data_IF_828512810796
#
_entry.id   IF_828512810796
#
_cell.length_a   1.000
_cell.length_b   1.000
_cell.length_c   1.000
_cell.angle_alpha   90.00
_cell.angle_beta   90.00
_cell.angle_gamma   90.00
#
_symmetry.space_group_name_H-M   'P 1'
#
loop_
_entity.id
_entity.type
_entity.pdbx_description
1 polymer ?
#
# COMPACT_ATOMS: atom_id res chain seq x y z
N UNK A 1 -8.05 -1.83 19.87
CA UNK A 1 -7.15 -2.53 18.74
C UNK A 1 -6.17 -3.28 19.38
N UNK A 2 -5.84 -4.44 19.13
CA UNK A 2 -4.70 -5.18 19.44
C UNK A 2 -4.23 -6.60 18.71
N UNK A 3 -2.84 -6.36 17.60
CA UNK A 3 -2.95 -7.22 16.98
C UNK A 3 -1.56 -7.77 16.76
N UNK A 4 -1.22 -9.13 16.75
CA UNK A 4 0.21 -9.67 16.49
C UNK A 4 0.46 -10.16 15.13
N UNK A 5 1.67 -9.62 14.50
CA UNK A 5 1.74 -9.66 13.11
C UNK A 5 2.81 -10.27 12.91
N UNK A 6 3.63 -10.69 11.89
CA UNK A 6 5.29 -10.75 11.53
C UNK A 6 5.50 -9.69 10.75
N UNK A 7 6.60 -8.71 11.22
CA UNK A 7 7.22 -8.07 11.17
C UNK A 7 7.66 -7.82 9.77
N UNK A 8 8.11 -8.68 8.74
CA UNK A 8 8.62 -8.72 7.66
C UNK A 8 7.54 -8.76 6.52
N UNK A 9 6.67 -9.34 7.04
CA UNK A 9 5.23 -9.28 5.99
C UNK A 9 4.61 -7.83 6.03
N UNK A 10 4.50 -7.59 7.47
CA UNK A 10 4.10 -5.96 7.62
C UNK A 10 5.18 -4.88 7.16
N UNK A 11 6.08 -4.80 7.45
CA UNK A 11 7.16 -4.16 6.57
C UNK A 11 7.03 -4.04 5.37
N UNK A 12 6.66 -5.16 4.78
CA UNK A 12 6.73 -5.27 3.02
C UNK A 12 5.23 -4.79 2.73
N UNK A 13 4.31 -4.90 3.14
CA UNK A 13 3.21 -4.17 2.97
C UNK A 13 3.08 -2.49 3.02
N UNK A 14 3.76 -2.26 4.40
CA UNK A 14 3.81 -1.03 4.21
C UNK A 14 4.53 -0.60 3.39
N UNK A 15 5.73 -0.89 3.08
CA UNK A 15 6.44 -0.05 1.91
C UNK A 15 5.74 -0.26 0.76
N UNK A 16 5.20 -1.19 0.06
CA UNK A 16 4.37 -0.87 -0.67
C UNK A 16 2.89 -0.01 -0.55
N UNK A 17 2.36 0.01 0.58
CA UNK A 17 1.46 0.90 0.87
C UNK A 17 2.25 2.93 0.70
N UNK A 18 3.50 2.72 1.27
CA UNK A 18 4.28 3.87 0.90
C UNK A 18 4.41 4.65 -0.33
N UNK A 19 4.41 3.40 -1.15
CA UNK A 19 4.76 4.21 -2.98
C UNK A 19 3.65 4.78 -3.12
N UNK A 20 2.46 4.44 -2.43
CA UNK A 20 0.90 5.23 -3.34
C UNK A 20 0.85 6.45 -2.57
N UNK A 21 0.57 6.34 -1.10
CA UNK A 21 0.85 7.50 -0.18
C UNK A 21 2.17 8.65 -0.58
N UNK A 22 1.08 10.42 -0.54
CA UNK A 22 1.83 11.14 -1.27
C UNK A 22 3.01 11.31 0.05
N UNK A 23 4.25 11.76 -0.63
CA UNK A 23 5.37 12.25 0.48
C UNK A 23 5.08 13.69 0.94
N UNK A 24 4.33 14.04 -0.06
CA UNK A 24 3.86 15.59 0.42
C UNK A 24 2.36 16.16 -0.36
N UNK A 25 1.32 16.36 0.84
CA UNK A 25 0.07 16.52 0.49
C UNK A 25 -0.33 17.63 1.44
N UNK A 26 -1.41 18.55 0.85
CA UNK A 26 -2.17 19.56 1.77
C UNK A 26 -3.00 18.81 2.93
N UNK A 27 -3.85 17.41 2.80
CA UNK A 27 -3.69 16.10 3.87
C UNK A 27 -3.14 15.51 4.73
N UNK A 28 -2.64 16.04 5.64
CA UNK A 28 -1.33 15.16 6.06
C UNK A 28 -1.66 13.83 6.37
N UNK A 29 -3.94 13.23 6.34
CA UNK A 29 -3.64 12.18 6.82
C UNK A 29 -3.42 11.09 5.34
N UNK A 30 -3.11 11.40 4.08
CA UNK A 30 -2.89 10.95 3.02
C UNK A 30 -1.34 10.50 3.36
N UNK A 31 -0.73 11.04 4.01
CA UNK A 31 0.78 10.69 4.15
C UNK A 31 0.65 8.90 5.17
N UNK A 32 -0.64 8.73 5.34
CA UNK A 32 -0.66 7.48 6.52
C UNK A 32 -1.12 6.71 5.49
N UNK A 33 -0.88 5.37 6.08
CA UNK A 33 -1.94 4.29 5.99
C UNK A 33 -3.15 3.69 6.58
N UNK A 34 -4.52 3.79 6.23
CA UNK A 34 -5.34 3.23 7.07
C UNK A 34 -4.60 1.88 7.59
N UNK A 35 -5.22 1.32 9.04
CA UNK A 35 -4.99 -0.01 9.48
C UNK A 35 -6.46 -0.73 10.31
N UNK A 36 -6.84 -1.71 9.55
CA UNK A 36 -8.09 -1.90 10.34
C UNK A 36 -7.63 -3.51 10.09
N UNK A 37 -8.03 -3.60 11.57
CA UNK A 37 -7.80 -4.88 11.84
C UNK A 37 -9.40 -5.79 12.46
N UNK A 38 -9.27 -6.74 11.60
CA UNK A 38 -10.42 -7.95 11.70
C UNK A 38 -10.52 -9.05 12.40
N UNK A 39 -10.79 -9.46 13.58
CA UNK A 39 -11.06 -10.44 14.83
C UNK A 39 -11.72 -11.12 14.40
N UNK A 40 -12.58 -11.55 13.48
CA UNK A 40 -13.51 -12.06 13.14
C UNK A 40 -12.56 -12.91 11.91
N UNK A 41 -12.05 -11.98 10.74
CA UNK A 41 -11.71 -12.52 9.68
C UNK A 41 -10.01 -13.16 9.83
N UNK A 42 -9.54 -12.60 11.48
CA UNK A 42 -8.33 -12.42 11.62
C UNK A 42 -6.86 -11.90 10.79
N UNK A 43 -7.24 -11.19 10.46
CA UNK A 43 -6.25 -10.42 9.42
C UNK A 43 -6.10 -8.48 9.56
N UNK A 44 -5.42 -8.22 9.30
CA UNK A 44 -5.00 -6.46 8.97
C UNK A 44 -5.42 -6.39 7.74
N UNK A 45 -6.00 -5.19 7.47
CA UNK A 45 -6.14 -4.47 6.10
C UNK A 45 -5.21 -3.65 6.07
N UNK A 46 -4.58 -3.33 5.37
CA UNK A 46 -3.84 -1.89 5.08
C UNK A 46 -4.59 -1.34 3.96
N UNK A 47 -5.10 -0.34 4.02
CA UNK A 47 -5.05 0.60 2.84
C UNK A 47 -4.17 1.73 2.08
N UNK A 48 -4.03 2.76 1.76
CA UNK A 48 -3.05 3.73 1.63
C UNK A 48 -3.92 4.29 0.04
N UNK A 49 -3.82 5.42 -0.43
CA UNK A 49 -4.74 6.08 -1.06
C UNK A 49 -3.58 7.82 -1.76
N UNK A 50 -3.57 7.93 -2.41
CA UNK A 50 -3.16 9.80 -3.01
C UNK A 50 -4.42 10.44 -3.86
N UNK A 51 -5.87 9.38 -3.83
CA UNK A 51 -7.03 10.01 -4.41
C UNK A 51 -7.18 9.85 -5.87
N UNK A 52 -6.17 9.32 -6.70
CA UNK A 52 -5.75 8.72 -8.00
C UNK A 52 -5.61 7.72 -8.05
N UNK A 53 -4.86 6.91 -7.15
CA UNK A 53 -4.88 5.56 -6.83
C UNK A 53 -4.97 5.25 -5.73
N UNK A 54 -5.02 3.99 -5.50
CA UNK A 54 -5.32 3.13 -3.96
C UNK A 54 -4.71 2.20 -3.98
N UNK A 55 -4.32 1.54 -2.69
CA UNK A 55 -4.01 0.19 -2.50
C UNK A 55 -4.35 -0.33 -1.73
N UNK A 56 -5.16 -1.40 -1.25
CA UNK A 56 -5.50 -2.47 -0.64
C UNK A 56 -4.51 -3.48 -0.15
N UNK A 57 -4.49 -4.03 0.99
CA UNK A 57 -3.67 -4.90 1.06
C UNK A 57 -4.00 -5.86 2.28
N UNK A 58 -4.65 -7.28 2.60
CA UNK A 58 -4.56 -8.37 3.46
C UNK A 58 -4.04 -8.82 3.99
N UNK A 59 -3.52 -9.00 5.18
CA UNK A 59 -2.03 -9.49 5.64
C UNK A 59 -3.08 -10.55 7.27
N UNK A 60 -2.37 -12.03 6.47
CA UNK A 60 -2.54 -12.21 8.25
C UNK A 60 -2.29 -12.08 9.65
N UNK A 61 -2.79 -12.34 10.40
CA UNK A 61 -2.31 -11.69 11.72
C UNK A 61 -3.86 -12.15 12.88
N UNK A 62 -2.94 -11.88 13.74
CA UNK A 62 -4.09 -12.20 15.48
C UNK A 62 -4.29 -11.32 16.11
N UNK A 63 -5.56 -11.50 15.55
CA UNK A 63 -6.19 -10.07 16.13
C UNK A 63 -6.83 -10.01 17.38
N UNK A 64 -6.43 -9.73 19.14
CA UNK A 64 -7.09 -9.88 20.06
C UNK A 64 -8.11 -8.79 20.26
N UNK A 65 -8.49 -7.68 19.39
CA UNK A 65 -9.41 -6.59 19.96
C UNK A 65 -9.47 -5.95 18.13
N UNK A 66 -10.21 -5.47 17.74
CA UNK A 66 -11.15 -5.03 16.59
C UNK A 66 -10.35 -3.40 16.63
N UNK A 67 -10.38 -2.65 15.83
CA UNK A 67 -10.14 -1.52 15.73
C UNK A 67 -9.53 -0.51 14.88
N UNK A 68 -9.37 0.44 13.91
CA UNK A 68 -8.89 0.90 13.40
C UNK A 68 -8.09 2.45 13.52
N UNK A 69 -7.05 2.98 12.83
CA UNK A 69 -6.24 3.93 12.88
C UNK A 69 -5.91 4.15 11.63
N UNK A 70 -5.45 5.56 11.75
CA UNK A 70 -3.90 5.76 10.77
C UNK A 70 -2.75 6.13 11.08
N UNK A 71 -1.87 5.17 10.50
CA UNK A 71 -0.57 5.34 10.87
C UNK A 71 0.53 6.23 10.07
N UNK A 72 1.29 6.87 10.16
CA UNK A 72 2.43 7.79 9.24
C UNK A 72 2.87 6.90 8.16
N UNK A 73 2.82 6.44 7.12
CA UNK A 73 3.58 5.37 6.21
C UNK A 73 5.12 5.64 6.31
N UNK A 74 5.68 6.49 6.37
CA UNK A 74 7.33 6.58 6.51
C UNK A 74 7.63 6.32 7.48
N UNK A 75 6.73 6.74 8.62
CA UNK A 75 7.27 6.70 9.67
C UNK A 75 7.65 5.03 10.29
N UNK A 76 6.19 4.26 10.14
CA UNK A 76 6.07 3.31 10.31
C UNK A 76 6.65 2.18 9.97
N UNK A 77 7.46 2.56 8.63
CA UNK A 77 8.08 1.25 7.96
C UNK A 77 9.60 1.44 8.23
N UNK A 78 10.14 2.42 9.11
CA UNK A 78 11.14 2.89 9.66
C UNK A 78 11.74 2.36 10.83
N UNK A 79 10.24 2.31 11.63
CA UNK A 79 10.26 2.09 12.77
C UNK A 79 10.25 0.14 12.94
N UNK A 80 9.79 -0.50 11.65
CA UNK A 80 9.36 -1.79 11.69
C UNK A 80 10.63 -2.44 11.07
N UNK A 81 11.90 -1.58 10.40
CA UNK A 81 12.81 -2.03 9.95
C UNK A 81 13.68 -1.89 11.12
N UNK A 82 13.73 -0.97 12.12
CA UNK A 82 14.47 -1.39 13.18
C UNK A 82 14.11 -2.49 14.22
N UNK A 83 13.07 -3.00 14.23
CA UNK A 83 12.52 -3.82 15.22
C UNK A 83 13.39 -5.06 15.58
N UNK A 84 13.71 -5.77 16.75
CA UNK A 84 14.46 -6.66 16.73
C UNK A 84 14.32 -8.13 16.48
N UNK A 85 12.84 -7.99 16.59
CA UNK A 85 12.24 -9.44 16.66
C UNK A 85 11.49 -9.68 15.19
N UNK A 86 11.00 -10.74 14.49
CA UNK A 86 9.83 -11.29 13.54
C UNK A 86 8.81 -11.31 14.10
N UNK A 87 8.12 -10.90 15.41
CA UNK A 87 6.80 -10.17 15.79
C UNK A 87 6.56 -8.95 16.52
N UNK A 88 5.57 -8.72 15.97
CA UNK A 88 5.22 -6.89 16.56
C UNK A 88 3.88 -7.18 16.95
N UNK A 89 3.66 -6.28 18.13
CA UNK A 89 2.33 -6.04 17.93
C UNK A 89 2.13 -4.64 18.50
N UNK A 90 0.61 -4.21 17.66
CA UNK A 90 0.16 -3.37 17.86
C UNK A 90 -1.06 -2.92 18.84
N UNK A 91 -0.74 -2.16 19.29
CA UNK A 91 -1.84 -1.96 20.63
C UNK A 91 -2.26 -0.35 20.44
N UNK A 92 -3.58 -0.31 20.44
CA UNK A 92 -4.28 1.40 20.80
C UNK A 92 -5.42 0.97 21.85
N UNK A 93 -5.11 1.73 22.97
CA UNK A 93 -6.37 1.96 24.26
C UNK A 93 -7.27 2.70 23.20
N UNK A 94 -8.58 2.14 23.72
CA UNK A 94 -10.15 3.51 23.18
C UNK A 94 -9.99 4.50 23.74
N UNK A 95 -10.17 5.72 22.91
CA UNK A 95 -10.18 7.18 23.14
C UNK A 95 -8.79 7.65 23.43
N UNK A 96 -7.78 7.07 22.90
CA UNK A 96 -6.26 7.82 22.84
C UNK A 96 -5.80 7.79 21.38
N UNK A 97 -5.71 9.31 21.06
CA UNK A 97 -4.84 9.29 19.71
C UNK A 97 -3.05 8.98 19.95
N UNK A 98 -3.11 7.86 20.46
CA UNK A 98 -1.65 7.17 20.14
C UNK A 98 -1.95 5.53 20.34
N UNK A 99 -1.08 5.00 19.21
CA UNK A 99 -0.83 3.56 19.54
C UNK A 99 0.33 3.28 20.08
N UNK A 100 0.12 1.89 20.79
CA UNK A 100 1.91 1.41 21.15
C UNK A 100 2.53 0.21 20.30
N UNK A 101 3.75 0.15 20.00
CA UNK A 101 3.89 -0.61 18.88
C UNK A 101 5.33 -1.05 19.89
N UNK A 102 5.33 -2.87 19.98
CA UNK A 102 6.25 -3.22 20.85
C UNK A 102 6.59 -4.81 19.92
N UNK A 103 8.20 -5.02 20.51
CA UNK A 103 8.87 -5.87 19.93
C UNK A 103 10.01 -6.61 20.57
N UNK A 104 9.43 -7.24 21.47
CA UNK A 104 10.72 -8.16 22.45
C UNK A 104 10.53 -7.05 23.77
N UNK A 105 11.13 -6.16 23.34
CA UNK A 105 12.28 -5.31 24.65
C UNK A 105 11.69 -3.89 23.91
N UNK A 106 11.40 -3.65 22.91
CA UNK A 106 11.99 -2.55 22.10
C UNK A 106 9.83 -2.05 22.31
N UNK A 107 9.44 -0.63 22.92
CA UNK A 107 8.43 0.01 22.68
C UNK A 107 8.67 1.54 22.37
N UNK A 108 7.85 1.48 21.49
CA UNK A 108 7.12 2.74 20.96
C UNK A 108 5.91 3.46 21.01
N UNK A 109 5.52 4.63 21.63
CA UNK A 109 4.41 5.22 21.65
C UNK A 109 4.58 6.14 20.91
N UNK A 110 3.34 6.09 19.39
CA UNK A 110 3.41 7.00 18.65
C UNK A 110 2.14 7.28 18.34
N UNK A 111 1.88 9.11 17.94
CA UNK A 111 0.75 9.93 17.41
C UNK A 111 0.02 9.36 16.54
N UNK A 112 -1.43 8.73 16.15
CA UNK A 112 -1.84 8.63 15.23
C UNK A 112 -3.58 8.83 15.10
N UNK A 113 -3.81 9.43 13.59
CA UNK A 113 -4.79 10.07 13.33
C UNK A 113 -6.42 8.67 13.23
N UNK A 114 -7.25 9.45 13.60
CA UNK A 114 -8.50 8.61 14.00
C UNK A 114 -8.62 8.24 12.28
N UNK A 115 -9.21 7.13 12.21
CA UNK A 115 -10.27 6.42 11.09
C UNK A 115 -11.01 7.43 10.29
N UNK A 116 -11.80 8.06 10.99
CA UNK A 116 -12.48 9.10 10.42
C UNK A 116 -12.17 9.58 9.13
N UNK A 117 -10.99 10.23 9.77
CA UNK A 117 -10.06 11.76 8.89
C UNK A 117 -9.86 10.98 7.78
N UNK A 118 -9.42 9.94 7.34
CA UNK A 118 -8.66 8.79 6.28
C UNK A 118 -9.63 8.73 5.21
N UNK A 119 -9.93 9.07 4.05
CA UNK A 119 -10.70 9.37 3.08
C UNK A 119 -10.47 7.96 2.08
N UNK A 120 -11.41 6.87 2.61
CA UNK A 120 -11.21 5.41 2.03
C UNK A 120 -11.95 5.23 0.61
N UNK A 121 -11.33 4.68 0.50
CA UNK A 121 -11.66 4.72 -1.58
C UNK A 121 -12.17 3.61 -1.73
N UNK A 122 -13.54 3.99 -2.26
CA UNK A 122 -14.67 2.82 -2.81
C UNK A 122 -13.46 1.85 -3.51
N UNK A 123 -13.47 0.95 -3.66
CA UNK A 123 -12.48 -0.02 -4.57
C UNK A 123 -14.02 -1.17 -5.02
N UNK A 124 -14.44 -1.05 -6.22
CA UNK A 124 -15.40 -1.33 -7.00
C UNK A 124 -14.55 -2.66 -7.13
N UNK A 125 -14.79 -4.29 -7.28
CA UNK A 125 -14.58 -5.29 -7.73
C UNK A 125 -15.43 -5.69 -8.58
N UNK A 126 -14.92 -5.39 -9.99
CA UNK A 126 -15.80 -5.94 -11.39
C UNK A 126 -16.49 -7.19 -11.21
N UNK A 127 -17.79 -7.47 -11.72
CA UNK A 127 -17.90 -8.81 -11.65
C UNK A 127 -16.79 -9.66 -12.51
N UNK A 128 -16.93 -9.42 -14.16
CA UNK A 128 -15.59 -9.66 -14.55
C UNK A 128 -14.10 -9.73 -14.27
N UNK A 129 -13.63 -10.11 -13.94
CA UNK A 129 -12.22 -10.46 -13.81
C UNK A 129 -11.40 -11.08 -14.76
N UNK A 130 -9.93 -10.69 -15.49
CA UNK A 130 -9.10 -11.40 -15.80
C UNK A 130 -7.64 -11.42 -15.46
N UNK A 131 -7.22 -12.76 -14.86
CA UNK A 131 -6.21 -12.89 -14.50
C UNK A 131 -4.98 -13.01 -15.52
N UNK A 132 -4.02 -11.86 -15.16
CA UNK A 132 -3.04 -11.50 -15.78
C UNK A 132 -1.44 -12.30 -14.28
N UNK A 133 -0.46 -12.85 -16.06
CA UNK A 133 0.89 -13.08 -15.02
C UNK A 133 1.87 -11.92 -15.89
N UNK A 134 2.91 -11.93 -15.54
CA UNK A 134 3.88 -11.04 -15.74
C UNK A 134 3.69 -9.73 -16.24
N UNK A 135 2.90 -9.30 -15.42
CA UNK A 135 2.57 -7.68 -15.69
C UNK A 135 4.01 -6.89 -14.95
N UNK A 136 4.77 -7.28 -13.97
CA UNK A 136 5.99 -6.76 -13.40
C UNK A 136 6.56 -7.08 -14.11
N UNK A 137 7.11 -7.80 -14.69
CA UNK A 137 8.10 -7.93 -15.27
C UNK A 137 7.88 -7.24 -16.69
N UNK A 138 7.09 -7.15 -17.88
CA UNK A 138 6.11 -6.17 -18.93
C UNK A 138 6.69 -4.53 -18.28
N UNK A 139 6.33 -4.23 -16.81
CA UNK A 139 6.40 -3.07 -16.66
C UNK A 139 7.73 -2.24 -16.42
N UNK A 140 8.68 -3.24 -15.78
CA UNK A 140 10.37 -3.17 -15.85
C UNK A 140 10.90 -2.85 -16.95
N UNK A 141 10.16 -3.15 -18.41
CA UNK A 141 10.81 -3.12 -19.21
C UNK A 141 10.05 -2.62 -20.22
N UNK A 142 9.45 -1.54 -19.99
CA UNK A 142 8.08 -0.62 -20.33
C UNK A 142 7.91 0.95 -19.80
N UNK A 143 8.04 0.95 -18.59
CA UNK A 143 7.85 2.30 -18.15
C UNK A 143 9.09 3.21 -18.20
N UNK A 144 9.71 2.54 -18.44
CA UNK A 144 11.58 3.80 -18.58
C UNK A 144 11.42 4.75 -19.27
N UNK A 145 10.46 4.07 -20.90
CA UNK A 145 10.15 4.67 -22.37
C UNK A 145 9.27 5.32 -21.97
N UNK A 146 8.21 5.78 -21.23
CA UNK A 146 7.25 6.29 -21.42
C UNK A 146 7.51 7.68 -20.98
N UNK A 147 7.00 9.01 -21.21
CA UNK A 147 7.49 10.04 -21.07
C UNK A 147 7.12 10.80 -19.37
N UNK A 148 7.91 11.69 -19.06
CA UNK A 148 8.48 12.06 -17.64
C UNK A 148 7.59 13.85 -17.91
N UNK A 149 6.97 14.20 -18.63
CA UNK A 149 6.55 15.62 -18.51
C UNK A 149 5.18 15.57 -18.70
N UNK A 150 4.28 16.76 -18.62
CA UNK A 150 2.96 16.35 -18.66
C UNK A 150 2.85 17.14 -19.91
N UNK A 151 3.50 17.05 -21.37
CA UNK A 151 3.05 17.75 -22.62
C UNK A 151 2.29 16.92 -23.36
N UNK A 152 2.32 15.43 -23.15
CA UNK A 152 1.45 14.46 -23.53
C UNK A 152 1.01 13.68 -22.87
N UNK A 153 0.15 13.77 -22.03
CA UNK A 153 -0.29 12.86 -20.42
C UNK A 153 -0.16 11.41 -20.95
N UNK A 154 -1.09 10.86 -22.28
CA UNK A 154 -0.94 9.60 -22.57
C UNK A 154 0.25 8.90 -22.98
N UNK A 155 1.37 9.42 -23.15
CA UNK A 155 2.75 8.96 -23.23
C UNK A 155 3.21 8.61 -22.24
N UNK A 156 2.55 9.01 -20.88
CA UNK A 156 3.01 8.49 -19.41
C UNK A 156 2.74 7.61 -19.13
N UNK A 157 1.88 7.11 -19.38
CA UNK A 157 1.34 5.79 -19.19
C UNK A 157 1.95 4.31 -19.81
N UNK A 158 1.89 2.90 -19.56
CA UNK A 158 1.68 2.11 -20.67
C UNK A 158 0.79 1.60 -20.96
N UNK A 159 0.53 1.00 -22.08
CA UNK A 159 -0.14 0.72 -22.97
C UNK A 159 -0.27 -0.71 -22.60
N UNK A 160 -1.64 -1.75 -22.62
CA UNK A 160 -2.02 -2.69 -22.36
C UNK A 160 -2.65 -3.47 -23.45
N UNK A 161 -2.65 -4.33 -24.31
CA UNK A 161 -3.11 -4.66 -25.21
C UNK A 161 -3.20 -5.97 -25.00
N UNK A 162 -4.58 -6.95 -25.25
CA UNK A 162 -4.92 -7.92 -25.58
C UNK A 162 -4.83 -8.70 -26.30
N UNK A 163 -4.44 -9.89 -27.14
CA UNK A 163 -4.05 -10.23 -28.64
C UNK A 163 -4.32 -11.54 -28.20
N UNK A 164 -4.59 -12.01 -29.26
CA UNK A 164 -5.24 -13.48 -29.55
C UNK A 164 -3.64 -14.86 -29.07
N UNK A 165 -2.44 -13.72 -29.11
CA UNK A 165 -1.85 -14.66 -28.68
C UNK A 165 -0.84 -14.06 -27.35
N UNK A 166 -1.33 -13.57 -26.59
CA UNK A 166 -1.57 -13.38 -24.61
C UNK A 166 -1.44 -11.43 -24.84
N UNK A 167 -0.76 -11.27 -23.82
CA UNK A 167 -0.70 -10.04 -23.63
C UNK A 167 1.03 -9.17 -24.09
N UNK A 168 0.54 -7.91 -24.30
CA UNK A 168 1.67 -6.83 -24.86
C UNK A 168 1.39 -5.69 -24.22
N UNK A 169 2.66 -5.37 -23.75
CA UNK A 169 2.37 -3.76 -23.14
C UNK A 169 3.84 -3.41 -24.13
N UNK A 170 3.24 -1.38 -23.57
CA UNK A 170 4.61 -0.92 -24.97
C UNK A 170 4.48 0.44 -23.95
N UNK A 171 5.54 1.10 -23.93
CA UNK A 171 5.84 2.60 -23.66
C UNK A 171 6.54 3.30 -24.95
N UNK A 172 6.43 4.43 -24.26
CA UNK A 172 6.64 5.46 -25.46
C UNK A 172 7.15 6.64 -24.53
N UNK A 173 7.90 7.60 -25.26
CA UNK A 173 8.10 9.09 -25.19
C UNK A 173 7.68 10.19 -26.24
N UNK A 174 7.94 9.39 -27.27
CA UNK A 174 7.80 10.14 -28.58
C UNK A 174 8.75 9.96 -29.41
N UNK A 175 10.29 9.82 -28.48
CA UNK A 175 11.42 9.63 -29.30
C UNK A 175 11.70 8.17 -29.24
N UNK A 176 11.18 7.35 -28.20
CA UNK A 176 11.80 6.09 -28.36
C UNK A 176 10.09 5.16 -28.01
N UNK A 177 10.21 3.82 -28.43
CA UNK A 177 9.23 3.23 -28.12
C UNK A 177 9.96 1.37 -27.94
N UNK A 178 9.20 1.05 -26.48
CA UNK A 178 9.77 -0.17 -26.36
C UNK A 178 8.53 -1.10 -26.21
N UNK A 179 8.67 -1.87 -26.37
CA UNK A 179 7.72 -3.56 -26.19
C UNK A 179 7.70 -4.55 -25.59
N UNK A 180 6.93 -5.22 -24.87
CA UNK A 180 6.94 -6.38 -24.15
C UNK A 180 5.94 -7.31 -24.29
N UNK A 181 6.39 -8.43 -24.11
CA UNK A 181 5.05 -9.30 -24.53
C UNK A 181 5.09 -10.39 -23.62
N UNK A 182 3.69 -10.99 -22.74
CA UNK A 182 4.09 -12.20 -22.11
C UNK A 182 2.99 -13.23 -22.01
#
# INVERSE_FOLDING_TARGET
>A
MNVTINRAEMLSAIKRASAVAPADSPLDVLRGVLLEADAAAGKLTVTSTNLEAALEEKLPCTVQEDGALVFGAKMLAEMLSRLPQDTVQLCRAENQGRMTLRSGDACYEVDVWERGAFPKPDLPFPEDTVKLSGIPAMAQHTVFATAQDNSKPLLKCVNLMFTSTGLRAAGSNGNCIVTARG
#
